data_IF_561494302549
#
_entry.id   IF_561494302549
#
_cell.length_a   1.000
_cell.length_b   1.000
_cell.length_c   1.000
_cell.angle_alpha   90.00
_cell.angle_beta   90.00
_cell.angle_gamma   90.00
#
_symmetry.space_group_name_H-M   'P 1'
#
loop_
_entity.id
_entity.type
_entity.pdbx_description
1 polymer ?
#
# COMPACT_ATOMS: atom_id res chain seq x y z
N UNK A 1 -15.22 -6.93 25.22
CA UNK A 1 -14.10 -5.34 25.06
C UNK A 1 -13.24 -6.31 24.91
N UNK A 2 -12.39 -4.65 23.72
CA UNK A 2 -10.86 -4.92 23.70
C UNK A 2 -10.40 -5.04 25.02
N UNK A 3 -8.98 -6.06 25.07
CA UNK A 3 -7.81 -5.87 25.66
C UNK A 3 -7.00 -4.70 25.03
N UNK A 4 -6.10 -4.49 26.10
CA UNK A 4 -4.85 -3.31 26.10
C UNK A 4 -3.84 -3.84 24.88
N UNK A 5 -3.84 -5.01 25.02
CA UNK A 5 -2.90 -5.89 23.43
C UNK A 5 -3.36 -5.69 22.74
N UNK A 6 -4.67 -5.76 22.36
CA UNK A 6 -5.37 -5.87 20.68
C UNK A 6 -5.44 -4.30 20.45
N UNK A 7 -5.77 -3.66 21.40
CA UNK A 7 -5.70 -1.65 21.25
C UNK A 7 -4.26 -1.61 20.55
N UNK A 8 -3.25 -1.97 21.35
CA UNK A 8 -2.22 -1.57 21.03
C UNK A 8 -1.68 -2.07 19.43
N UNK A 9 -2.24 -3.65 18.74
CA UNK A 9 -1.76 -3.97 17.54
C UNK A 9 -2.71 -2.95 16.40
N UNK A 10 -3.68 -2.58 16.94
CA UNK A 10 -4.62 -1.39 16.21
C UNK A 10 -4.12 -0.16 15.84
N UNK A 11 -3.65 0.24 17.04
CA UNK A 11 -2.37 1.23 17.04
C UNK A 11 -1.01 1.34 16.06
N UNK A 12 -0.37 0.11 16.58
CA UNK A 12 1.06 0.41 15.50
C UNK A 12 0.68 -0.32 14.29
N UNK A 13 -0.98 -0.87 13.52
CA UNK A 13 -1.24 -1.35 12.56
C UNK A 13 -1.42 0.13 11.59
N UNK A 14 -2.19 0.63 12.82
CA UNK A 14 -2.58 2.23 11.64
C UNK A 14 -1.24 2.83 10.97
N UNK A 15 -0.29 3.06 12.32
CA UNK A 15 0.61 3.53 11.95
C UNK A 15 1.63 3.32 11.42
N UNK A 16 1.82 2.08 11.13
CA UNK A 16 2.96 1.45 10.31
C UNK A 16 2.06 1.62 8.66
N UNK A 17 0.78 1.19 8.64
CA UNK A 17 0.11 1.79 7.48
C UNK A 17 0.10 3.19 6.54
N UNK A 18 0.04 4.28 7.76
CA UNK A 18 0.54 6.06 7.49
C UNK A 18 1.86 5.81 7.05
N UNK A 19 2.73 5.19 7.65
CA UNK A 19 4.03 5.38 6.99
C UNK A 19 4.25 4.46 6.10
N UNK A 20 3.57 3.57 5.20
CA UNK A 20 3.90 2.64 4.26
C UNK A 20 2.43 3.33 3.03
N UNK A 21 2.11 4.07 3.12
CA UNK A 21 0.77 4.35 2.22
C UNK A 21 1.56 5.49 1.44
N UNK A 22 1.20 5.51 0.18
CA UNK A 22 -0.14 4.78 -0.62
C UNK A 22 0.48 3.57 -1.03
N UNK A 23 1.89 3.07 -0.71
CA UNK A 23 2.18 1.96 -1.64
C UNK A 23 1.80 0.31 -1.18
N UNK A 24 1.70 0.24 -0.14
CA UNK A 24 0.86 -0.76 1.09
C UNK A 24 0.01 -0.23 1.87
N UNK A 25 -0.57 -1.79 1.89
CA UNK A 25 -1.88 -1.61 3.15
C UNK A 25 -1.16 -3.37 3.77
N UNK A 26 -1.44 -2.89 4.59
CA UNK A 26 -1.21 -4.28 5.93
C UNK A 26 -2.39 -4.41 6.67
N UNK A 27 -2.87 -5.49 6.19
CA UNK A 27 -4.49 -6.03 7.09
C UNK A 27 -4.56 -6.28 8.37
N UNK A 28 -2.83 -7.46 8.85
CA UNK A 28 -2.76 -7.53 10.03
C UNK A 28 -1.28 -7.73 10.42
N UNK A 29 -1.18 -7.54 11.86
CA UNK A 29 1.07 -7.42 11.95
C UNK A 29 0.80 -8.35 11.50
N UNK A 30 0.57 -9.80 11.38
CA UNK A 30 1.04 -11.13 10.39
C UNK A 30 1.69 -10.96 9.30
N UNK A 31 1.14 -9.99 8.52
CA UNK A 31 1.84 -10.01 7.27
C UNK A 31 2.98 -8.82 6.92
N UNK A 32 3.58 -8.78 8.41
CA UNK A 32 4.83 -8.43 8.48
C UNK A 32 6.12 -9.50 9.21
N UNK A 33 5.59 -10.40 9.68
CA UNK A 33 6.53 -11.97 9.27
C UNK A 33 7.87 -12.49 8.89
N UNK A 34 7.70 -11.78 7.55
CA UNK A 34 8.55 -12.16 6.35
C UNK A 34 9.52 -11.19 6.05
N UNK A 35 9.46 -9.95 6.69
CA UNK A 35 10.37 -8.98 7.27
C UNK A 35 10.54 -8.09 5.72
N UNK A 36 9.81 -8.23 5.00
CA UNK A 36 9.76 -7.58 3.51
C UNK A 36 9.40 -5.96 4.05
N UNK A 37 7.98 -5.90 4.33
CA UNK A 37 7.56 -4.99 4.78
C UNK A 37 8.21 -3.73 6.21
N UNK A 38 8.30 -4.63 6.61
CA UNK A 38 9.34 -3.72 8.31
C UNK A 38 10.90 -3.21 7.02
N UNK A 39 11.46 -3.81 6.46
CA UNK A 39 12.84 -3.72 5.76
C UNK A 39 12.49 -2.18 4.89
N UNK A 40 10.92 -2.45 4.25
CA UNK A 40 10.52 -0.97 3.53
C UNK A 40 10.41 -0.18 4.61
N UNK A 41 10.05 -0.35 6.00
CA UNK A 41 9.39 1.16 7.39
C UNK A 41 10.83 1.42 6.85
N UNK A 42 11.99 0.08 7.65
CA UNK A 42 13.07 1.02 8.14
C UNK A 42 13.78 1.48 7.12
N UNK A 43 13.85 1.32 6.02
CA UNK A 43 14.84 2.10 4.67
C UNK A 43 14.07 3.47 4.65
N UNK A 44 12.16 3.57 4.70
CA UNK A 44 11.90 5.16 4.37
C UNK A 44 12.43 5.91 5.49
N UNK A 45 12.85 5.25 6.78
CA UNK A 45 13.54 6.41 8.17
C UNK A 45 15.04 6.62 7.37
N UNK A 46 15.54 5.37 7.01
CA UNK A 46 17.00 5.91 7.02
C UNK A 46 17.22 6.83 5.01
N UNK A 47 16.30 6.72 4.56
CA UNK A 47 16.56 7.56 3.39
C UNK A 47 16.81 6.59 2.40
N UNK A 48 16.77 5.26 2.13
CA UNK A 48 17.39 4.41 1.36
C UNK A 48 16.59 3.28 0.91
N UNK A 49 16.98 3.05 -0.38
CA UNK A 49 16.26 2.21 -1.09
C UNK A 49 16.71 0.49 -1.50
N UNK A 50 17.08 -0.31 -0.60
CA UNK A 50 17.32 -1.24 -0.57
C UNK A 50 16.53 -2.72 -0.74
N UNK A 51 15.17 -2.48 -0.49
CA UNK A 51 14.42 -3.60 -0.44
C UNK A 51 14.23 -3.88 -1.69
N UNK A 52 13.74 -3.12 -2.20
CA UNK A 52 13.22 -3.38 -4.32
C UNK A 52 14.67 -4.62 -4.73
N UNK A 53 15.77 -3.85 -4.56
CA UNK A 53 16.85 -4.86 -5.04
C UNK A 53 17.06 -6.23 -4.41
N UNK A 54 16.42 -6.77 -3.35
CA UNK A 54 16.21 -7.64 -2.46
C UNK A 54 15.31 -8.25 -2.60
N UNK A 55 14.12 -7.81 -3.54
CA UNK A 55 12.66 -8.37 -3.61
C UNK A 55 12.84 -9.28 -4.60
N UNK A 56 13.58 -8.28 -5.46
CA UNK A 56 13.17 -9.03 -7.34
C UNK A 56 14.05 -10.10 -7.96
N UNK A 57 15.17 -10.77 -7.23
CA UNK A 57 15.86 -11.90 -7.27
C UNK A 57 14.71 -13.14 -6.51
N UNK A 58 13.69 -12.99 -5.58
CA UNK A 58 13.02 -14.00 -5.03
C UNK A 58 11.99 -13.95 -5.97
N UNK A 59 11.34 -13.10 -6.29
CA UNK A 59 9.95 -12.88 -7.36
C UNK A 59 10.63 -13.65 -8.74
N UNK A 60 11.33 -13.16 -9.22
CA UNK A 60 12.05 -14.00 -10.58
C UNK A 60 12.72 -15.22 -10.39
N UNK A 61 13.15 -15.75 -9.68
CA UNK A 61 13.23 -17.35 -8.92
C UNK A 61 11.90 -17.89 -8.76
N UNK A 62 11.40 -17.70 -8.39
CA UNK A 62 9.65 -18.28 -8.04
C UNK A 62 8.66 -17.94 -9.32
N UNK A 63 8.83 -17.07 -10.16
CA UNK A 63 8.28 -17.43 -11.26
C UNK A 63 8.65 -18.03 -11.96
N UNK A 64 9.99 -17.97 -12.37
CA UNK A 64 10.40 -18.97 -13.63
C UNK A 64 10.66 -20.36 -13.30
N UNK A 65 10.58 -21.11 -12.07
CA UNK A 65 10.04 -22.36 -11.51
C UNK A 65 8.59 -23.30 -12.13
N UNK A 66 7.71 -22.06 -11.99
CA UNK A 66 6.28 -22.90 -12.29
C UNK A 66 6.10 -22.84 -14.03
N UNK A 67 7.00 -22.46 -14.55
CA UNK A 67 6.59 -22.25 -15.84
C UNK A 67 7.04 -23.47 -16.91
N UNK A 68 8.53 -23.78 -16.06
CA UNK A 68 8.75 -24.92 -16.91
C UNK A 68 8.38 -26.30 -16.40
N UNK A 69 7.45 -26.08 -15.71
CA UNK A 69 7.02 -27.51 -14.78
C UNK A 69 5.29 -28.26 -15.39
N UNK A 70 5.13 -28.02 -16.52
CA UNK A 70 3.76 -27.80 -16.84
C UNK A 70 3.99 -29.65 -17.59
N UNK A 71 5.41 -30.04 -17.89
CA UNK A 71 5.37 -30.73 -19.19
C UNK A 71 5.30 -33.02 -18.95
N UNK A 72 5.77 -32.79 -17.57
CA UNK A 72 5.88 -33.81 -17.35
C UNK A 72 5.31 -34.54 -16.26
N UNK A 73 4.54 -36.07 -16.49
CA UNK A 73 4.01 -36.72 -15.11
C UNK A 73 4.87 -37.22 -14.29
N UNK A 74 4.51 -36.67 -13.09
CA UNK A 74 5.49 -36.35 -11.53
C UNK A 74 4.78 -37.75 -10.52
N UNK A 75 5.81 -38.18 -9.89
CA UNK A 75 4.94 -39.14 -8.68
C UNK A 75 4.72 -38.06 -7.81
N UNK A 76 3.81 -38.50 -6.55
CA UNK A 76 3.72 -37.68 -5.27
C UNK A 76 4.79 -37.49 -4.58
N UNK A 77 6.10 -38.19 -4.35
CA UNK A 77 7.11 -37.87 -3.42
C UNK A 77 7.67 -36.94 -4.23
N UNK A 78 7.62 -36.56 -5.87
CA UNK A 78 8.17 -35.10 -6.45
C UNK A 78 7.33 -33.84 -5.92
N UNK A 79 6.45 -33.79 -5.52
CA UNK A 79 5.53 -32.52 -5.15
C UNK A 79 5.67 -32.37 -3.76
N UNK A 80 6.15 -33.36 -2.69
CA UNK A 80 6.15 -32.93 -1.32
C UNK A 80 7.53 -32.37 -1.24
N UNK A 81 8.58 -32.77 -2.07
CA UNK A 81 10.14 -32.17 -1.67
C UNK A 81 10.11 -30.88 -2.29
N UNK A 82 9.43 -30.71 -3.05
CA UNK A 82 9.05 -29.23 -3.54
C UNK A 82 8.77 -28.21 -2.80
N UNK A 83 7.39 -28.57 -2.03
CA UNK A 83 6.54 -28.07 -0.70
C UNK A 83 7.78 -27.75 0.32
N UNK A 84 8.32 -28.75 0.64
CA UNK A 84 9.58 -29.20 2.10
C UNK A 84 10.77 -27.63 1.24
N UNK A 85 11.15 -27.79 -0.26
CA UNK A 85 12.12 -26.82 -0.45
C UNK A 85 11.51 -25.42 -0.49
N UNK A 86 10.50 -25.17 -1.27
CA UNK A 86 9.87 -24.08 -1.23
C UNK A 86 9.50 -23.20 0.06
N UNK A 87 9.14 -24.08 0.99
CA UNK A 87 8.80 -23.48 2.31
C UNK A 87 10.46 -23.05 3.05
N UNK A 88 11.26 -23.81 2.69
CA UNK A 88 12.66 -23.22 3.07
C UNK A 88 13.12 -22.13 2.51
N UNK A 89 12.69 -22.18 1.60
CA UNK A 89 13.10 -20.68 0.89
C UNK A 89 12.12 -19.43 1.32
N UNK A 90 11.17 -19.83 1.70
CA UNK A 90 9.95 -18.48 1.79
C UNK A 90 11.07 -18.54 3.29
N UNK A 91 11.04 -19.11 4.28
CA UNK A 91 11.94 -19.33 5.22
C UNK A 91 13.61 -18.44 5.81
N UNK A 92 14.57 -19.05 5.23
CA UNK A 92 15.43 -18.55 4.23
C UNK A 92 15.30 -17.00 3.98
N UNK A 93 14.27 -16.42 3.03
CA UNK A 93 14.12 -14.47 2.65
C UNK A 93 13.63 -14.32 3.55
N UNK A 94 12.61 -14.49 4.62
CA UNK A 94 12.21 -13.81 5.89
C UNK A 94 13.31 -13.89 6.72
N UNK A 95 14.00 -15.01 6.99
CA UNK A 95 15.03 -15.05 7.95
C UNK A 95 16.13 -13.68 7.37
N UNK A 96 16.29 -13.27 6.05
CA UNK A 96 17.45 -12.24 5.40
C UNK A 96 16.63 -11.42 5.29
N UNK A 97 15.19 -11.19 5.16
CA UNK A 97 14.84 -9.75 5.69
C UNK A 97 14.78 -9.43 6.84
N UNK A 98 14.05 -9.90 7.99
CA UNK A 98 14.35 -9.91 8.91
C UNK A 98 15.76 -9.44 10.05
N UNK A 99 16.94 -9.76 9.54
CA UNK A 99 18.40 -9.78 9.60
C UNK A 99 18.00 -8.40 9.37
N UNK A 100 18.24 -8.22 8.24
CA UNK A 100 18.26 -6.44 7.54
C UNK A 100 17.58 -5.76 7.98
N UNK A 101 16.72 -5.90 8.61
CA UNK A 101 15.43 -5.19 9.84
C UNK A 101 15.90 -4.74 10.57
N UNK A 102 16.71 -5.97 11.61
CA UNK A 102 17.79 -5.52 12.61
C UNK A 102 19.14 -4.67 12.50
N UNK A 103 19.60 -4.57 11.75
CA UNK A 103 20.65 -3.88 10.81
C UNK A 103 20.39 -2.65 10.77
N UNK A 104 19.12 -2.31 9.83
CA UNK A 104 18.30 -1.38 9.95
C UNK A 104 18.27 -0.36 10.79
N UNK A 105 17.78 -1.14 11.93
CA UNK A 105 17.38 -0.66 13.59
C UNK A 105 18.39 -0.29 14.28
N UNK A 106 19.67 -0.86 13.85
CA UNK A 106 21.28 -0.46 14.91
C UNK A 106 21.49 0.31 14.30
N UNK A 107 20.91 1.19 12.66
CA UNK A 107 21.49 2.05 12.10
C UNK A 107 20.90 3.46 12.92
N UNK A 108 19.81 3.29 13.15
CA UNK A 108 18.46 4.06 13.49
C UNK A 108 19.00 4.16 14.99
N UNK A 109 19.84 3.42 15.62
CA UNK A 109 19.52 3.64 16.88
C UNK A 109 19.09 2.97 18.04
N UNK A 110 18.41 2.14 17.41
CA UNK A 110 17.50 1.23 18.10
C UNK A 110 17.77 0.66 18.76
N UNK A 111 17.27 1.30 20.63
CA UNK A 111 17.61 0.17 22.06
C UNK A 111 16.75 -0.95 22.53
N UNK A 112 17.47 -1.72 22.88
CA UNK A 112 16.96 -2.83 23.39
C UNK A 112 16.28 -4.06 22.21
N UNK A 113 17.02 -4.09 21.62
CA UNK A 113 16.93 -4.84 19.91
C UNK A 113 16.83 -6.45 20.49
N UNK A 114 17.97 -6.57 21.51
CA UNK A 114 17.97 -7.97 21.88
C UNK A 114 17.02 -8.72 22.95
N UNK A 115 16.21 -8.15 23.03
CA UNK A 115 14.95 -8.35 23.99
C UNK A 115 13.62 -8.89 22.97
N UNK A 116 13.75 -9.02 21.73
CA UNK A 116 12.98 -9.27 20.93
C UNK A 116 13.58 -10.86 19.93
N UNK A 117 13.27 -11.72 19.98
CA UNK A 117 13.80 -13.10 19.27
C UNK A 117 13.05 -13.25 17.95
N UNK A 118 14.47 -13.48 16.66
CA UNK A 118 14.03 -13.38 15.71
C UNK A 118 13.09 -14.29 15.36
N UNK A 119 12.93 -15.27 15.99
CA UNK A 119 11.74 -16.73 15.79
C UNK A 119 10.38 -16.06 16.02
N UNK A 120 10.27 -15.43 17.33
CA UNK A 120 9.18 -14.83 17.34
C UNK A 120 8.29 -14.13 16.29
N UNK A 121 9.11 -13.46 15.37
CA UNK A 121 8.97 -12.40 14.45
C UNK A 121 8.61 -13.17 13.71
N UNK A 122 9.33 -14.21 12.69
CA UNK A 122 8.89 -15.25 11.80
C UNK A 122 8.00 -16.01 12.25
N UNK A 123 7.90 -16.41 12.92
CA UNK A 123 6.57 -16.79 13.85
C UNK A 123 4.66 -16.35 13.86
N UNK A 124 5.29 -15.04 13.30
CA UNK A 124 4.22 -14.08 13.14
C UNK A 124 3.54 -13.42 14.83
N UNK A 125 4.48 -13.94 15.61
CA UNK A 125 3.96 -13.45 17.23
C UNK A 125 3.47 -12.00 17.19
N UNK A 126 2.41 -11.71 17.17
CA UNK A 126 1.85 -10.18 17.10
C UNK A 126 1.84 -9.13 18.02
N UNK A 127 2.65 -9.70 19.29
CA UNK A 127 3.33 -9.07 20.43
C UNK A 127 4.71 -8.54 20.23
N UNK A 128 5.13 -9.54 19.90
CA UNK A 128 6.55 -9.34 19.48
C UNK A 128 7.20 -8.39 18.42
N UNK A 129 6.08 -8.08 17.36
CA UNK A 129 5.99 -7.36 16.08
C UNK A 129 5.75 -6.35 16.56
N UNK A 130 4.52 -6.07 17.59
CA UNK A 130 4.13 -4.91 18.35
C UNK A 130 5.34 -4.22 18.90
N UNK A 131 5.91 -4.90 19.74
CA UNK A 131 7.08 -4.07 20.13
C UNK A 131 8.25 -3.61 19.69
N UNK A 132 8.64 -4.45 18.62
CA UNK A 132 9.61 -4.00 17.59
C UNK A 132 9.21 -2.72 16.69
N UNK A 133 7.78 -2.76 16.33
CA UNK A 133 7.16 -1.64 16.09
C UNK A 133 6.93 -0.56 16.93
N UNK A 134 6.94 -0.80 18.05
CA UNK A 134 7.34 0.16 19.36
C UNK A 134 8.74 1.01 19.64
N UNK A 135 9.61 -0.13 19.34
CA UNK A 135 10.76 0.59 19.34
C UNK A 135 11.22 1.28 17.97
N UNK A 136 10.92 0.89 17.05
CA UNK A 136 11.31 1.39 16.27
C UNK A 136 10.73 2.70 15.85
N UNK A 137 9.52 3.14 16.56
CA UNK A 137 8.91 4.52 16.45
C UNK A 137 9.39 5.14 17.27
N UNK A 138 9.30 4.87 18.86
CA UNK A 138 10.17 5.24 19.44
C UNK A 138 11.57 6.07 19.17
N UNK A 139 12.16 5.33 18.65
CA UNK A 139 13.30 5.70 18.13
C UNK A 139 13.22 7.07 16.95
N UNK A 140 12.40 6.74 16.21
CA UNK A 140 11.59 8.04 14.95
C UNK A 140 11.19 9.21 15.99
N UNK A 141 10.42 9.24 16.72
CA UNK A 141 9.44 10.68 16.87
C UNK A 141 9.82 10.68 17.82
N UNK A 142 10.57 10.01 19.32
CA UNK A 142 11.28 9.95 20.59
C UNK A 142 12.57 10.73 21.01
N UNK A 143 13.24 9.96 20.49
CA UNK A 143 14.42 9.78 21.20
C UNK A 143 15.28 11.14 20.85
N UNK A 144 15.27 11.45 19.69
CA UNK A 144 16.09 12.88 19.13
C UNK A 144 14.91 14.02 19.89
N UNK A 145 14.26 14.13 20.71
CA UNK A 145 13.20 15.16 21.17
C UNK A 145 14.06 15.54 22.50
N UNK A 146 14.11 16.75 22.22
CA UNK A 146 15.55 17.24 23.24
C UNK A 146 14.68 18.87 23.40
N UNK A 147 14.46 18.95 24.42
CA UNK A 147 13.97 20.14 25.39
C UNK A 147 14.51 20.71 26.99
N UNK A 148 15.53 21.75 26.78
CA UNK A 148 15.80 21.94 27.84
C UNK A 148 17.10 21.34 28.56
N UNK A 149 17.55 20.11 27.97
CA UNK A 149 18.54 19.27 28.43
C UNK A 149 18.19 17.88 28.47
N UNK A 150 17.13 18.08 28.93
CA UNK A 150 16.11 16.76 28.96
C UNK A 150 15.85 16.18 27.25
N UNK A 151 16.01 14.86 27.36
CA UNK A 151 15.78 14.07 25.87
C UNK A 151 14.49 12.99 26.11
N UNK A 152 14.18 12.69 25.21
CA UNK A 152 13.31 11.28 25.21
C UNK A 152 11.91 11.63 25.73
N UNK A 153 11.41 10.71 26.31
CA UNK A 153 10.38 10.52 27.19
C UNK A 153 9.89 12.01 27.92
N UNK A 154 10.91 11.86 28.54
CA UNK A 154 10.89 13.12 29.58
C UNK A 154 10.51 14.34 29.08
N UNK A 155 11.33 14.52 27.92
CA UNK A 155 11.51 15.89 27.11
C UNK A 155 9.72 15.96 26.84
N UNK A 156 9.32 15.24 26.10
CA UNK A 156 8.00 14.48 25.45
C UNK A 156 6.50 15.26 26.70
N UNK A 157 6.98 15.13 28.11
CA UNK A 157 6.61 15.18 29.05
C UNK A 157 6.52 16.44 29.40
N UNK A 158 7.25 16.89 29.86
CA UNK A 158 7.82 18.28 29.74
C UNK A 158 7.38 19.47 29.14
N UNK A 159 7.39 19.32 27.44
CA UNK A 159 6.71 19.93 26.60
C UNK A 159 4.97 19.82 26.77
N UNK A 160 4.60 18.60 26.83
CA UNK A 160 2.84 18.94 27.47
C UNK A 160 2.87 19.71 28.73
N UNK A 161 3.27 19.56 29.81
CA UNK A 161 3.20 20.30 30.52
C UNK A 161 3.17 22.11 30.92
N UNK A 162 4.17 21.87 29.82
CA UNK A 162 4.19 23.86 29.65
C UNK A 162 3.25 24.47 28.64
N UNK A 163 3.10 23.59 27.63
CA UNK A 163 1.78 24.17 26.69
C UNK A 163 0.40 23.92 27.95
N UNK A 164 0.75 22.97 28.86
CA UNK A 164 -0.46 22.63 29.61
C UNK A 164 -1.05 23.94 30.93
N UNK A 165 0.13 23.75 31.10
CA UNK A 165 0.54 25.20 32.52
C UNK A 165 -1.17 25.74 32.91
N UNK A 166 -1.27 25.76 33.80
CA UNK A 166 -2.97 26.41 34.21
C UNK A 166 -3.84 26.78 33.94
N UNK A 167 -4.39 25.86 32.42
CA UNK A 167 -5.11 25.05 31.91
C UNK A 167 -5.41 24.09 32.12
N UNK A 168 -4.92 22.94 32.24
CA UNK A 168 -5.61 21.46 32.92
C UNK A 168 -5.48 21.15 33.76
N UNK A 169 -6.51 21.14 35.08
CA UNK A 169 -7.06 21.15 36.12
C UNK A 169 -6.28 19.43 36.38
N UNK A 170 -5.16 20.02 37.41
CA UNK A 170 -4.49 18.83 38.07
C UNK A 170 -2.71 18.63 37.43
N UNK A 171 -2.85 19.17 36.17
CA UNK A 171 -1.74 19.39 35.11
C UNK A 171 -1.37 17.45 34.36
N UNK A 172 -0.77 17.84 33.57
CA UNK A 172 -0.13 16.54 32.81
C UNK A 172 0.42 15.61 34.00
N UNK A 173 0.54 14.63 34.61
CA UNK A 173 1.87 13.72 35.36
C UNK A 173 2.21 12.85 34.51
N UNK A 174 1.10 12.24 33.69
CA UNK A 174 1.74 11.20 32.95
C UNK A 174 1.64 11.13 31.62
N UNK A 175 1.44 9.91 30.49
CA UNK A 175 0.71 10.25 29.63
C UNK A 175 -1.00 9.03 29.29
N UNK A 176 -0.99 8.92 30.84
CA UNK A 176 -2.32 8.45 31.11
C UNK A 176 -3.17 9.70 31.45
N UNK A 177 -2.46 10.75 31.39
CA UNK A 177 -3.46 11.71 31.88
C UNK A 177 -4.05 12.17 30.54
N UNK A 178 -4.16 11.84 29.60
CA UNK A 178 -4.70 12.52 27.84
C UNK A 178 -5.91 11.73 28.29
N UNK A 179 -6.37 10.95 28.93
CA UNK A 179 -7.48 10.20 29.11
C UNK A 179 -9.00 11.12 28.86
N UNK A 180 -8.99 12.17 29.24
CA UNK A 180 -9.94 13.23 29.45
C UNK A 180 -10.07 13.72 28.28
N UNK A 181 -9.17 13.67 26.90
CA UNK A 181 -9.05 14.80 26.01
C UNK A 181 -8.95 15.73 26.15
N UNK A 182 -8.51 16.80 27.37
CA UNK A 182 -8.13 18.05 27.45
C UNK A 182 -6.82 18.62 27.14
N UNK A 183 -5.82 17.46 27.67
CA UNK A 183 -4.31 17.93 27.34
C UNK A 183 -4.36 18.15 25.55
N UNK A 184 -5.32 17.04 25.54
CA UNK A 184 -4.53 16.38 23.96
C UNK A 184 -5.56 17.78 22.83
N UNK A 185 -6.60 18.47 23.34
CA UNK A 185 -7.26 19.53 23.06
C UNK A 185 -6.56 21.10 22.83
N UNK A 186 -6.14 20.72 23.57
CA UNK A 186 -4.52 21.92 24.17
C UNK A 186 -4.04 21.87 23.14
N UNK A 187 -2.65 20.70 22.89
CA UNK A 187 -2.22 20.20 21.83
C UNK A 187 -3.07 20.60 20.59
N UNK A 188 -4.23 19.99 20.34
CA UNK A 188 -4.66 20.44 19.03
C UNK A 188 -4.88 21.71 18.35
N UNK A 189 -4.89 22.66 18.76
CA UNK A 189 -4.66 24.26 18.60
C UNK A 189 -3.93 24.87 18.68
N UNK A 190 -2.42 24.46 19.67
CA UNK A 190 -1.61 25.28 19.32
C UNK A 190 -0.78 24.78 18.16
N UNK A 191 0.30 25.84 17.98
CA UNK A 191 0.71 26.76 18.16
C UNK A 191 0.02 27.98 17.58
N UNK A 192 -1.10 27.35 16.81
CA UNK A 192 -2.09 28.33 15.87
C UNK A 192 -2.23 29.21 16.97
N UNK A 193 -3.51 29.15 18.01
CA UNK A 193 -3.82 29.68 19.16
C UNK A 193 -3.34 29.69 20.05
N UNK A 194 -3.49 30.70 21.18
CA UNK A 194 -3.13 30.60 23.25
C UNK A 194 -4.18 30.09 23.24
N UNK A 195 -4.42 28.96 23.62
CA UNK A 195 -5.26 28.36 24.30
C UNK A 195 -5.71 29.04 25.53
N UNK A 196 -6.94 29.72 25.32
CA UNK A 196 -7.30 30.61 26.56
C UNK A 196 -8.30 29.95 27.62
N UNK A 197 -9.19 30.89 28.37
CA UNK A 197 -10.09 30.06 29.78
C UNK A 197 -11.19 29.77 28.50
N UNK A 198 -11.34 30.60 27.54
CA UNK A 198 -13.15 30.38 26.60
C UNK A 198 -12.83 29.62 26.30
N UNK A 199 -11.68 29.24 25.46
CA UNK A 199 -11.46 27.80 24.53
C UNK A 199 -11.51 26.48 25.60
N UNK A 200 -10.85 26.45 27.06
CA UNK A 200 -11.19 25.59 27.75
C UNK A 200 -12.82 25.31 28.57
N UNK A 201 -13.58 26.06 28.90
CA UNK A 201 -14.68 26.56 28.78
C UNK A 201 -15.73 25.95 27.85
N UNK A 202 -14.73 25.81 26.62
CA UNK A 202 -16.00 25.80 25.73
C UNK A 202 -15.64 24.49 25.59
N UNK A 203 -14.40 23.47 25.54
CA UNK A 203 -13.89 22.11 25.88
C UNK A 203 -14.75 21.46 27.23
N UNK A 204 -14.63 21.97 28.34
CA UNK A 204 -15.29 21.53 28.96
C UNK A 204 -16.95 20.84 29.19
N UNK A 205 -17.51 21.66 27.84
CA UNK A 205 -18.91 21.19 27.65
C UNK A 205 -18.90 19.56 26.98
N UNK A 206 -17.80 19.24 26.41
CA UNK A 206 -17.66 17.69 25.87
C UNK A 206 -17.04 17.11 27.01
N UNK A 207 -18.17 15.96 26.76
CA UNK A 207 -17.45 14.35 27.23
C UNK A 207 -15.99 13.71 26.45
N UNK A 208 -15.14 12.91 27.62
CA UNK A 208 -13.91 13.18 27.45
C UNK A 208 -13.90 12.12 26.15
N UNK A 209 -14.88 11.24 25.26
CA UNK A 209 -14.79 10.73 23.75
C UNK A 209 -14.96 11.85 22.70
N UNK A 210 -15.76 13.18 22.85
CA UNK A 210 -15.86 14.00 22.60
C UNK A 210 -14.85 14.99 22.34
N UNK A 211 -14.32 15.11 23.27
CA UNK A 211 -12.91 15.90 23.34
C UNK A 211 -11.71 15.02 22.61
N UNK A 212 -11.33 13.95 23.00
CA UNK A 212 -10.87 13.00 22.12
C UNK A 212 -11.07 12.81 20.71
N UNK A 213 -11.97 12.79 20.39
CA UNK A 213 -12.30 13.02 18.94
C UNK A 213 -12.22 14.20 17.81
N UNK A 214 -12.77 15.35 18.58
CA UNK A 214 -12.30 16.33 18.36
C UNK A 214 -10.41 16.85 18.03
N UNK A 215 -9.70 16.82 18.95
CA UNK A 215 -8.83 16.86 18.98
C UNK A 215 -7.71 16.12 18.05
N UNK A 216 -7.89 14.79 18.01
CA UNK A 216 -7.86 13.62 16.89
C UNK A 216 -7.84 14.45 15.22
N UNK A 217 -9.13 14.67 15.24
CA UNK A 217 -9.54 15.50 14.05
C UNK A 217 -9.03 16.33 13.62
N UNK A 218 -8.65 17.60 14.48
CA UNK A 218 -8.12 18.55 14.34
C UNK A 218 -6.33 18.13 14.20
N UNK A 219 -5.89 17.13 14.93
CA UNK A 219 -4.50 16.77 14.74
C UNK A 219 -4.14 16.65 13.25
N UNK A 220 -5.52 15.32 12.70
CA UNK A 220 -5.63 14.40 11.32
C UNK A 220 -5.51 16.21 10.45
N UNK A 221 -6.26 17.04 10.40
CA UNK A 221 -6.65 18.16 9.70
C UNK A 221 -5.30 18.70 9.16
N UNK A 222 -4.11 18.62 10.11
CA UNK A 222 -2.49 19.13 10.20
C UNK A 222 -1.29 18.01 9.64
N UNK A 223 -2.12 16.76 9.01
CA UNK A 223 -1.68 15.97 8.78
C UNK A 223 -0.78 14.54 9.79
N UNK A 224 -1.09 14.86 11.00
CA UNK A 224 -1.48 13.83 12.18
C UNK A 224 -1.91 12.89 12.10
N UNK A 225 -1.25 11.30 11.87
CA UNK A 225 -2.67 10.16 11.45
C UNK A 225 -3.51 10.15 12.30
N UNK A 226 -4.20 9.86 12.13
CA UNK A 226 -5.38 9.40 13.30
C UNK A 226 -5.41 7.97 13.73
N UNK A 227 -3.88 7.60 14.08
CA UNK A 227 -3.83 6.08 14.95
C UNK A 227 -3.88 5.41 16.39
N UNK A 228 -4.74 7.02 16.83
CA UNK A 228 -5.61 6.67 17.78
C UNK A 228 -6.94 6.73 17.95
N UNK A 229 -7.25 5.60 18.44
CA UNK A 229 -9.08 5.70 18.42
C UNK A 229 -9.80 6.40 19.50
N UNK A 230 -10.49 7.36 19.34
CA UNK A 230 -11.60 8.22 20.60
C UNK A 230 -11.88 7.46 21.54
N UNK A 231 -12.84 6.17 21.39
CA UNK A 231 -13.00 5.75 22.51
C UNK A 231 -12.00 4.71 23.47
N UNK A 232 -11.33 4.37 22.94
CA UNK A 232 -10.28 3.71 23.27
C UNK A 232 -8.66 4.78 24.08
N UNK A 233 -8.86 5.63 23.74
CA UNK A 233 -7.87 6.68 24.46
C UNK A 233 -9.20 7.26 25.85
N UNK A 234 -10.56 7.43 25.45
CA UNK A 234 -11.19 8.12 26.60
C UNK A 234 -11.57 7.25 27.39
N UNK A 235 -11.24 5.80 27.21
CA UNK A 235 -11.87 4.95 28.24
C UNK A 235 -10.47 4.20 29.05
N UNK A 236 -8.78 4.55 28.54
CA UNK A 236 -8.08 4.49 29.36
C UNK A 236 -7.61 3.11 29.15
N UNK A 237 -7.95 2.59 27.98
CA UNK A 237 -7.58 1.52 27.35
C UNK A 237 -6.29 1.63 26.14
N UNK A 238 -5.80 2.69 25.56
CA UNK A 238 -5.33 2.76 24.81
C UNK A 238 -3.32 2.66 25.62
N UNK A 239 -2.59 2.22 25.80
CA UNK A 239 -1.42 1.65 25.99
C UNK A 239 -0.63 2.78 26.16
N UNK A 240 -0.01 3.47 27.68
CA UNK A 240 1.15 4.89 27.45
C UNK A 240 1.94 4.69 26.64
N UNK A 241 2.31 3.60 25.84
CA UNK A 241 3.50 3.46 25.12
C UNK A 241 3.11 4.38 23.83
N UNK A 242 1.88 3.72 23.22
CA UNK A 242 0.52 4.50 22.35
C UNK A 242 1.14 5.74 22.11
N UNK A 243 0.14 6.10 23.50
CA UNK A 243 -0.05 7.64 23.84
C UNK A 243 1.43 8.22 23.89
N UNK A 244 2.77 8.12 23.88
CA UNK A 244 4.13 8.51 24.13
C UNK A 244 4.27 8.70 22.86
N UNK A 245 4.21 7.39 21.35
CA UNK A 245 4.35 7.72 20.10
C UNK A 245 3.77 8.64 20.01
N UNK A 246 2.18 8.63 19.61
CA UNK A 246 1.34 9.90 19.17
C UNK A 246 1.52 11.02 19.64
N UNK A 247 1.78 11.89 20.90
CA UNK A 247 2.48 12.87 20.99
C UNK A 247 3.55 13.41 20.58
N UNK A 248 4.59 12.27 20.60
CA UNK A 248 5.80 12.50 19.50
C UNK A 248 5.89 12.72 18.64
N UNK A 249 5.26 12.17 17.75
CA UNK A 249 3.75 12.69 16.39
C UNK A 249 3.82 13.78 15.89
N UNK A 250 2.64 14.47 17.59
CA UNK A 250 1.94 15.73 17.36
C UNK A 250 3.37 16.68 17.54
N UNK A 251 4.12 16.50 18.34
CA UNK A 251 5.63 16.75 18.74
C UNK A 251 6.54 17.50 17.09
N UNK A 252 6.73 16.11 16.26
CA UNK A 252 7.41 16.46 15.40
C UNK A 252 6.82 17.20 14.32
N UNK A 253 5.39 16.91 13.87
CA UNK A 253 4.82 18.41 13.29
C UNK A 253 4.52 19.83 13.42
N UNK A 254 4.24 20.02 14.77
CA UNK A 254 4.92 21.00 15.31
C UNK A 254 6.00 22.15 15.30
N UNK A 255 7.05 21.44 15.84
CA UNK A 255 8.96 21.71 15.52
C UNK A 255 8.84 22.03 14.17
N UNK A 256 8.10 21.27 13.23
CA UNK A 256 8.67 21.71 11.73
C UNK A 256 10.09 20.99 11.48
N UNK A 257 10.84 20.82 11.75
CA UNK A 257 12.01 21.42 11.97
C UNK A 257 12.97 20.15 12.87
N UNK A 258 12.92 18.78 13.56
CA UNK A 258 13.64 18.09 13.89
C UNK A 258 14.01 16.78 13.00
N UNK A 259 13.12 16.88 11.82
CA UNK A 259 13.30 15.91 11.56
C UNK A 259 13.04 16.07 9.57
N UNK A 260 13.95 15.92 8.67
CA UNK A 260 13.57 15.85 7.42
C UNK A 260 12.39 15.37 6.57
N UNK A 261 12.04 14.28 7.52
CA UNK A 261 11.41 13.27 6.63
C UNK A 261 9.99 13.87 6.27
N UNK A 262 8.96 14.62 7.14
CA UNK A 262 7.73 14.65 7.38
C UNK A 262 7.02 15.49 5.65
N UNK A 263 7.95 16.72 5.30
CA UNK A 263 7.77 16.90 4.00
C UNK A 263 8.16 16.24 2.93
N UNK A 264 9.17 15.11 2.97
CA UNK A 264 9.56 14.04 2.31
C UNK A 264 8.55 13.03 1.79
N UNK A 265 7.67 12.46 3.08
CA UNK A 265 6.73 11.52 2.93
C UNK A 265 5.21 12.49 2.58
N UNK A 266 4.69 13.67 2.54
CA UNK A 266 3.97 14.43 1.71
C UNK A 266 4.16 14.38 1.14
N UNK A 267 5.28 15.21 0.25
CA UNK A 267 5.38 15.37 -1.59
C UNK A 267 6.06 13.85 -1.99
N UNK A 268 6.23 13.05 -0.92
CA UNK A 268 6.13 11.84 -1.80
C UNK A 268 5.15 10.70 -1.88
N UNK A 269 4.01 11.08 -1.03
CA UNK A 269 2.87 10.99 -1.38
C UNK A 269 2.03 11.55 -2.40
N UNK A 270 2.05 12.53 -2.73
CA UNK A 270 1.55 13.59 -3.37
C UNK A 270 2.06 13.41 -4.85
N UNK A 271 3.39 13.02 -4.73
CA UNK A 271 4.44 12.38 -5.87
C UNK A 271 3.88 11.40 -6.52
N UNK A 272 3.34 10.94 -5.63
CA UNK A 272 3.42 8.86 -5.94
C UNK A 272 1.35 8.81 -6.54
N UNK A 273 0.14 9.77 -5.88
CA UNK A 273 -0.88 10.31 -5.92
C UNK A 273 -0.50 10.83 -7.59
N UNK A 274 0.32 12.01 -7.47
CA UNK A 274 0.48 12.35 -8.95
C UNK A 274 0.50 11.36 -10.25
N UNK A 275 2.23 10.51 -9.99
CA UNK A 275 1.95 8.91 -10.90
C UNK A 275 0.72 8.38 -10.62
N UNK A 276 0.24 8.29 -9.98
CA UNK A 276 -0.66 6.85 -10.57
C UNK A 276 -2.42 7.71 -10.90
N UNK A 277 -2.43 8.69 -10.87
CA UNK A 277 -3.35 9.79 -11.49
C UNK A 277 -2.55 9.67 -12.93
N UNK A 278 -1.82 10.03 -13.40
CA UNK A 278 -0.94 10.03 -14.44
C UNK A 278 -1.11 8.63 -15.38
N UNK A 279 -0.84 7.27 -14.25
CA UNK A 279 -0.96 5.84 -14.96
C UNK A 279 -2.28 5.90 -15.68
N UNK A 280 -3.45 6.10 -14.85
CA UNK A 280 -4.75 6.13 -14.96
C UNK A 280 -5.07 6.81 -16.26
N UNK A 281 -4.61 7.75 -16.76
CA UNK A 281 -4.65 9.07 -18.01
C UNK A 281 -4.39 8.31 -19.11
N UNK A 282 -3.08 7.53 -18.79
CA UNK A 282 -2.46 6.67 -20.13
C UNK A 282 -3.13 5.70 -20.06
N UNK A 283 -4.00 4.72 -19.14
CA UNK A 283 -4.91 3.83 -19.63
C UNK A 283 -6.37 3.66 -20.19
N UNK A 284 -6.75 4.97 -19.61
CA UNK A 284 -7.93 6.03 -20.31
C UNK A 284 -7.66 6.23 -21.73
N UNK A 285 -6.26 7.06 -22.07
CA UNK A 285 -5.72 7.19 -23.30
C UNK A 285 -6.03 6.09 -24.19
N UNK A 286 -5.33 4.84 -23.67
CA UNK A 286 -4.95 3.98 -24.55
C UNK A 286 -6.22 3.16 -25.21
N UNK A 287 -7.28 3.13 -24.11
CA UNK A 287 -8.42 2.52 -24.60
C UNK A 287 -9.37 3.26 -25.82
N UNK A 288 -9.19 4.88 -25.11
CA UNK A 288 -9.33 5.44 -26.21
C UNK A 288 -8.85 5.56 -27.64
N UNK A 289 -7.88 5.25 -27.41
CA UNK A 289 -7.68 4.60 -28.58
C UNK A 289 -7.49 3.54 -29.47
N UNK A 290 -7.79 2.48 -28.78
CA UNK A 290 -8.33 1.24 -28.71
C UNK A 290 -9.93 1.16 -29.34
N UNK A 291 -10.74 1.84 -29.06
CA UNK A 291 -11.93 2.30 -29.17
C UNK A 291 -12.28 3.03 -30.60
N UNK A 292 -10.92 4.10 -30.88
CA UNK A 292 -11.08 4.34 -32.05
C UNK A 292 -10.50 3.46 -33.33
N UNK A 293 -9.80 2.84 -32.93
CA UNK A 293 -8.87 1.62 -34.07
C UNK A 293 -10.83 0.61 -34.09
N UNK A 294 -11.06 0.62 -33.21
CA UNK A 294 -12.36 -0.51 -33.56
C UNK A 294 -13.27 0.38 -34.12
N UNK A 295 -13.70 1.88 -34.35
CA UNK A 295 -14.97 2.27 -34.96
C UNK A 295 -13.90 2.12 -35.86
N UNK A 296 -13.16 3.00 -36.61
CA UNK A 296 -12.38 2.77 -37.68
C UNK A 296 -12.30 1.57 -38.51
N UNK A 297 -11.52 0.20 -37.64
CA UNK A 297 -12.29 -1.32 -38.70
C UNK A 297 -13.57 -1.34 -38.95
N UNK A 298 -14.23 -1.10 -38.02
CA UNK A 298 -15.77 -1.34 -38.37
C UNK A 298 -16.58 -0.49 -39.78
N UNK A 299 -15.74 1.00 -39.51
CA UNK A 299 -16.16 1.59 -41.03
C UNK A 299 -15.34 1.05 -42.12
N UNK A 300 -14.36 0.79 -41.78
CA UNK A 300 -13.83 0.03 -43.17
C UNK A 300 -14.44 -0.99 -43.49
N UNK A 301 -14.99 -2.21 -42.56
CA UNK A 301 -15.86 -3.36 -43.13
C UNK A 301 -17.13 -3.13 -43.33
N UNK A 302 -17.78 -2.02 -43.14
CA UNK A 302 -19.03 -1.22 -43.78
C UNK A 302 -18.95 -0.64 -45.22
N UNK A 303 -17.66 -0.04 -45.46
CA UNK A 303 -17.12 0.67 -46.77
C UNK A 303 -17.14 -0.81 -47.80
N UNK A 304 -16.54 -1.83 -46.98
CA UNK A 304 -16.22 -3.07 -47.66
C UNK A 304 -17.68 -4.04 -48.07
N UNK A 305 -18.38 -4.25 -47.73
CA UNK A 305 -19.52 -4.46 -47.20
C UNK A 305 -20.53 -4.04 -48.66
N UNK A 306 -20.25 -2.46 -48.53
CA UNK A 306 -21.40 -1.32 -49.08
C UNK A 306 -20.60 -1.60 -50.69
N UNK A 307 -19.37 -2.07 -50.79
CA UNK A 307 -18.87 -1.61 -52.23
C UNK A 307 -19.03 -3.10 -53.23
N UNK A 308 -18.81 -4.53 -51.81
CA UNK A 308 -19.24 -5.59 -52.73
C UNK A 308 -21.41 -5.85 -52.94
N UNK A 309 -21.95 -5.03 -52.23
CA UNK A 309 -23.56 -5.26 -52.70
C UNK A 309 -23.41 -4.02 -54.16
N UNK A 310 -22.69 -3.32 -54.13
CA UNK A 310 -22.29 -2.45 -55.31
C UNK A 310 -21.93 -3.00 -57.04
N UNK A 311 -21.48 -3.80 -56.69
CA UNK A 311 -20.43 -4.74 -57.63
C UNK A 311 -21.30 -5.42 -58.17
N UNK A 312 -22.03 -6.23 -57.01
CA UNK A 312 -23.55 -7.35 -57.20
C UNK A 312 -23.83 -6.85 -58.11
N UNK A 313 -24.73 -5.79 -57.78
CA UNK A 313 -26.27 -5.24 -58.93
C UNK A 313 -25.58 -4.75 -60.25
N UNK A 314 -24.08 -4.09 -60.20
CA UNK A 314 -23.63 -4.13 -61.51
C UNK A 314 -23.39 -5.54 -61.86
N UNK A 315 -23.16 -6.69 -61.24
CA UNK A 315 -23.23 -7.86 -62.34
C UNK A 315 -24.55 -8.28 -62.74
N UNK A 316 -25.77 -8.33 -61.94
CA UNK A 316 -26.75 -8.32 -61.81
C UNK A 316 -27.51 -7.57 -63.24
N UNK A 317 -27.00 -6.33 -63.67
CA UNK A 317 -27.43 -5.65 -64.38
C UNK A 317 -26.78 -5.77 -65.63
N UNK A 318 -25.49 -6.48 -66.13
CA UNK A 318 -24.91 -6.76 -67.22
C UNK A 318 -25.14 -8.40 -67.18
N UNK A 319 -25.84 -8.91 -66.45
CA UNK A 319 -26.34 -10.02 -67.06
C UNK A 319 -27.85 -9.83 -67.64
N UNK A 320 -28.26 -9.13 -66.95
CA UNK A 320 -29.57 -8.87 -67.53
C UNK A 320 -29.47 -8.59 -68.99
N UNK A 321 -28.28 -7.63 -69.48
CA UNK A 321 -28.46 -6.98 -70.62
C UNK A 321 -27.71 -8.35 -71.70
N UNK A 322 -27.05 -9.28 -71.06
CA UNK A 322 -26.50 -10.30 -71.89
C UNK A 322 -27.97 -11.13 -72.28
N UNK A 323 -28.85 -11.33 -71.92
CA UNK A 323 -29.98 -11.89 -72.21
C UNK A 323 -31.21 -11.22 -72.88
N UNK A 324 -30.27 -10.58 -74.13
CA UNK A 324 -30.75 -10.01 -74.59
C UNK A 324 -30.79 -9.73 -76.25
N UNK A 325 -29.23 -10.70 -76.33
CA UNK A 325 -28.34 -11.36 -77.03
C UNK A 325 -28.91 -12.64 -78.14
N UNK A 326 -29.86 -11.91 -79.32
CA UNK A 326 -30.33 -13.42 -80.39
C UNK A 326 -29.00 -14.43 -80.30
N UNK A 327 -29.73 -15.85 -80.00
CA UNK A 327 -29.04 -17.39 -79.76
C UNK A 327 -29.11 -17.31 -81.09
N UNK A 328 -27.48 -17.78 -82.02
CA UNK A 328 -27.55 -18.37 -82.84
C UNK A 328 -27.09 -20.12 -82.53
N UNK A 329 -27.57 -20.82 -83.41
CA UNK A 329 -27.54 -22.19 -83.08
C UNK A 329 -26.48 -22.63 -83.32
N UNK A 330 -24.77 -23.72 -82.48
CA UNK A 330 -24.19 -23.79 -82.54
C UNK A 330 -24.42 -25.41 -82.02
N UNK A 331 -23.29 -26.31 -83.00
CA UNK A 331 -23.72 -27.13 -83.15
C UNK A 331 -22.87 -28.42 -82.22
N UNK A 332 -23.42 -29.15 -81.72
CA UNK A 332 -23.11 -30.61 -80.97
C UNK A 332 -21.56 -30.96 -81.26
N UNK A 333 -20.30 -31.23 -80.44
CA UNK A 333 -19.33 -32.26 -80.14
C UNK A 333 -19.02 -32.87 -78.94
N UNK A 334 -18.90 -33.75 -78.81
CA UNK A 334 -18.26 -34.68 -77.72
C UNK A 334 -17.16 -34.76 -77.28
N UNK A 335 -16.60 -35.01 -76.16
CA UNK A 335 -15.25 -35.63 -75.74
C UNK A 335 -15.13 -35.82 -74.66
N UNK A 336 -15.02 -36.67 -73.95
CA UNK A 336 -13.88 -37.60 -72.92
C UNK A 336 -13.20 -36.61 -72.13
N UNK A 337 -12.91 -36.93 -70.93
CA UNK A 337 -11.81 -37.29 -70.29
C UNK A 337 -11.22 -37.24 -68.42
N UNK A 338 -11.70 -38.37 -67.76
CA UNK A 338 -10.67 -38.56 -66.50
C UNK A 338 -10.91 -37.38 -65.74
N UNK A 339 -11.44 -38.15 -64.77
CA UNK A 339 -10.92 -38.60 -62.55
C UNK A 339 -9.24 -37.99 -62.77
N UNK A 340 -8.90 -38.30 -61.36
CA UNK A 340 -8.94 -36.95 -60.38
C UNK A 340 -7.59 -37.02 -59.92
N UNK A 341 -7.18 -36.02 -59.13
CA UNK A 341 -5.46 -35.87 -58.15
C UNK A 341 -6.16 -35.55 -57.32
N UNK A 342 -6.04 -36.00 -55.68
CA UNK A 342 -6.13 -35.40 -54.34
C UNK A 342 -4.39 -35.77 -54.11
N UNK A 343 -4.11 -34.50 -53.24
CA UNK A 343 -2.88 -34.61 -52.65
C UNK A 343 -3.29 -33.55 -51.22
N UNK A 344 -2.84 -34.17 -49.97
CA UNK A 344 -2.55 -34.12 -48.75
C UNK A 344 -1.13 -33.96 -48.37
N UNK A 345 -0.53 -32.84 -47.91
CA UNK A 345 0.60 -32.45 -47.44
C UNK A 345 1.09 -32.48 -45.94
N UNK A 346 1.89 -33.39 -45.79
CA UNK A 346 2.29 -34.05 -43.95
C UNK A 346 3.43 -32.75 -43.81
N UNK A 347 3.10 -33.15 -42.07
CA UNK A 347 3.35 -32.62 -40.92
C UNK A 347 5.18 -32.73 -41.23
N UNK A 348 5.89 -31.79 -40.40
CA UNK A 348 7.82 -32.40 -40.73
C UNK A 348 7.61 -31.55 -39.08
N UNK A 349 8.76 -32.23 -38.41
CA UNK A 349 9.36 -32.31 -36.95
C UNK A 349 9.44 -30.70 -36.64
#
# INVERSE_FOLDING_TARGET
MATPQVVEQKFFLRWVNFMLFPNFQILDLGDLMDGYLLLRLTELFLGTEEADSRAKPYFEKEMSKTTTSATLGRTTQSRQARREEAQQRKTEWATANIAAVFENCEKLKVDSLSTIPLEDILEGKKAAISNLLYLIAYAIHLKEMHIQGVTGEIAVLQWVREISMGLVPNGVKSFGSFQDGTALCLLSVFPEKDPDEIFIKKINKFTSIERCTFAIRQLTDKGIPAVCDPPDLSMGLLPARCIKIYIGMVYAVYNKYSLKLLPSIKEQRDHEIRKEERKKELREKRNKEKEQQRNKKQEEIRKRIAAQGAAAQQQAQQQQQVQQQPVQPIQSSSNSNSDPTVTPFTTHT
#
